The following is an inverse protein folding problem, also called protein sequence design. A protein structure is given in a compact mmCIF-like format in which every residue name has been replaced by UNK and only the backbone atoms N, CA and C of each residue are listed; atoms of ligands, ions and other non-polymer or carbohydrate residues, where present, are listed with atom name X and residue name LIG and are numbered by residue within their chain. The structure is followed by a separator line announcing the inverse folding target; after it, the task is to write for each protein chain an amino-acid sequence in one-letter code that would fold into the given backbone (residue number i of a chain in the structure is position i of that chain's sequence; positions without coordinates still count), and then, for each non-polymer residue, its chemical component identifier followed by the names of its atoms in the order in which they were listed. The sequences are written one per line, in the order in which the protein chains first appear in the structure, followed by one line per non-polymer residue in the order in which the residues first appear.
data_IF_704426801775
#
_entry.id   IF_704426801775
#
_cell.length_a   1.000
_cell.length_b   1.000
_cell.length_c   1.000
_cell.angle_alpha   90.00
_cell.angle_beta   90.00
_cell.angle_gamma   90.00
#
_symmetry.space_group_name_H-M   'P 1'
#
loop_
_entity.id
_entity.type
_entity.pdbx_description
1 polymer ?
#
# COMPACT_ATOMS: atom_id res chain seq x y z
N UNK A 1 12.74 49.90 -13.26
CA UNK A 1 13.81 49.58 -12.32
C UNK A 1 12.17 49.88 -11.10
N UNK A 2 11.90 48.34 -10.69
CA UNK A 2 10.81 48.25 -10.05
C UNK A 2 10.97 47.85 -8.72
N UNK A 3 10.31 48.27 -7.69
CA UNK A 3 10.82 48.29 -6.34
C UNK A 3 9.86 47.96 -5.95
N UNK A 4 10.61 46.11 -5.27
CA UNK A 4 9.73 45.14 -4.65
C UNK A 4 9.53 45.60 -2.97
N UNK A 5 8.30 46.01 -2.22
CA UNK A 5 8.06 46.64 -0.88
C UNK A 5 8.10 45.01 -0.50
N UNK A 6 9.00 44.75 0.61
CA UNK A 6 8.90 43.73 1.43
C UNK A 6 7.82 44.07 2.69
N UNK A 7 6.93 43.40 2.56
CA UNK A 7 5.89 43.68 3.64
C UNK A 7 6.04 42.75 4.71
N UNK A 8 6.50 42.82 6.44
CA UNK A 8 7.18 41.67 7.03
C UNK A 8 5.49 41.05 7.53
N UNK A 9 5.72 39.81 7.32
CA UNK A 9 4.31 38.66 7.98
C UNK A 9 3.91 38.81 9.90
N UNK A 10 3.13 39.32 10.16
CA UNK A 10 2.52 39.56 11.75
C UNK A 10 2.79 37.81 12.17
N UNK A 11 3.90 37.77 13.08
CA UNK A 11 4.11 36.66 14.07
C UNK A 11 2.53 36.56 14.93
N UNK A 12 2.10 35.40 14.64
CA UNK A 12 1.12 34.75 15.47
C UNK A 12 1.36 34.72 16.65
N UNK A 13 1.13 35.15 17.89
CA UNK A 13 1.47 34.36 18.91
C UNK A 13 0.66 33.21 19.36
N UNK A 14 0.28 32.02 19.60
CA UNK A 14 -0.41 31.06 19.88
C UNK A 14 0.12 31.30 21.31
N UNK A 15 -1.26 31.77 22.35
CA UNK A 15 -1.36 31.30 24.24
C UNK A 15 -0.82 29.79 24.23
N UNK A 16 -0.23 29.63 25.62
CA UNK A 16 -0.25 28.37 25.53
C UNK A 16 -1.11 27.88 26.88
N UNK A 17 -2.04 27.21 26.44
CA UNK A 17 -2.68 26.44 27.76
C UNK A 17 -2.44 25.50 28.45
N UNK A 18 -2.11 25.58 29.41
CA UNK A 18 -1.78 23.99 30.12
C UNK A 18 -2.93 23.77 31.10
N UNK A 19 -3.63 22.19 30.25
CA UNK A 19 -4.50 21.73 31.09
C UNK A 19 -4.06 20.99 32.27
N UNK A 20 -4.49 20.88 33.07
CA UNK A 20 -3.80 20.13 34.50
C UNK A 20 -5.19 19.03 34.07
N UNK A 21 -5.00 17.39 33.98
CA UNK A 21 -6.42 16.08 33.46
C UNK A 21 -5.37 15.34 34.60
N UNK A 22 -5.24 15.64 35.53
CA UNK A 22 -5.25 13.98 36.49
C UNK A 22 -6.03 12.93 36.42
N UNK A 23 -5.73 12.25 35.18
CA UNK A 23 -6.40 11.12 35.19
C UNK A 23 -5.71 9.72 36.05
N UNK A 24 -7.17 9.71 37.00
CA UNK A 24 -6.38 8.63 37.64
C UNK A 24 -6.55 6.93 37.58
N UNK A 25 -5.94 6.41 37.44
CA UNK A 25 -5.46 4.98 36.59
C UNK A 25 -6.18 3.65 37.19
N UNK A 26 -7.58 3.51 37.47
CA UNK A 26 -7.88 2.05 38.17
C UNK A 26 -7.59 1.46 36.80
N UNK A 27 -6.29 0.58 37.27
CA UNK A 27 -5.96 -0.89 36.94
C UNK A 27 -7.37 -2.08 36.81
N UNK A 28 -8.15 -1.77 35.47
CA UNK A 28 -8.66 -3.30 35.50
C UNK A 28 -7.53 -4.41 35.25
N UNK A 29 -7.18 -5.60 35.70
CA UNK A 29 -6.56 -6.70 35.84
C UNK A 29 -7.64 -7.46 34.91
N UNK A 30 -7.27 -7.51 33.71
CA UNK A 30 -7.89 -8.45 32.20
C UNK A 30 -6.76 -9.60 32.54
N UNK A 31 -7.39 -10.71 33.38
CA UNK A 31 -6.61 -11.92 33.24
C UNK A 31 -6.81 -12.60 31.62
N UNK A 32 -5.98 -12.50 30.65
CA UNK A 32 -5.45 -13.06 29.60
C UNK A 32 -4.98 -14.07 29.78
N UNK A 33 -5.39 -15.36 29.47
CA UNK A 33 -4.66 -16.53 29.28
C UNK A 33 -4.15 -16.75 28.04
N UNK A 34 -2.95 -17.42 28.00
CA UNK A 34 -1.96 -17.31 27.09
C UNK A 34 -2.28 -18.37 26.39
N UNK A 35 -3.70 -18.63 25.79
CA UNK A 35 -3.68 -19.73 24.81
C UNK A 35 -2.79 -19.78 23.24
N UNK A 36 -1.53 -20.63 23.39
CA UNK A 36 -0.80 -20.99 22.39
C UNK A 36 -1.36 -21.26 21.03
N UNK A 37 -1.70 -20.13 19.91
CA UNK A 37 -2.12 -20.36 19.06
C UNK A 37 -0.97 -20.55 17.87
N UNK A 38 -0.59 -21.47 17.93
CA UNK A 38 0.62 -21.58 16.78
C UNK A 38 0.48 -21.96 15.80
N UNK A 39 0.23 -21.34 15.12
CA UNK A 39 -0.01 -20.85 13.31
C UNK A 39 0.95 -21.55 12.84
N UNK A 40 1.01 -22.24 11.62
CA UNK A 40 2.27 -22.40 10.93
C UNK A 40 2.62 -20.86 10.19
N UNK A 41 4.17 -20.52 10.87
CA UNK A 41 4.06 -19.02 10.49
C UNK A 41 4.99 -19.08 8.99
N UNK A 42 4.04 -18.83 8.08
CA UNK A 42 4.22 -18.45 6.62
C UNK A 42 5.34 -17.81 6.74
N UNK A 43 6.56 -17.64 6.24
CA UNK A 43 7.11 -16.73 6.25
C UNK A 43 7.63 -15.91 4.99
N UNK A 44 7.20 -17.03 3.95
CA UNK A 44 7.49 -15.87 2.64
C UNK A 44 6.40 -16.54 1.80
N UNK A 45 6.16 -15.94 0.54
CA UNK A 45 4.88 -16.85 -0.57
C UNK A 45 5.83 -16.16 -2.01
N UNK A 46 5.89 -17.64 -2.50
CA UNK A 46 6.22 -17.62 -4.14
C UNK A 46 5.74 -16.60 -4.58
N UNK A 47 5.97 -15.42 -5.01
CA UNK A 47 5.39 -14.29 -6.34
C UNK A 47 6.22 -14.48 -7.48
N UNK A 48 5.72 -14.95 -9.31
CA UNK A 48 6.46 -14.81 -9.73
C UNK A 48 5.48 -13.51 -10.41
N UNK A 49 6.34 -12.69 -11.46
CA UNK A 49 6.16 -11.44 -12.08
C UNK A 49 6.52 -11.72 -13.53
N UNK A 50 5.52 -11.44 -14.26
CA UNK A 50 5.59 -11.36 -15.69
C UNK A 50 5.83 -9.99 -16.10
N UNK A 51 6.62 -9.43 -16.34
CA UNK A 51 7.00 -7.98 -16.64
C UNK A 51 7.79 -7.68 -18.19
N UNK A 52 7.81 -6.93 -18.94
CA UNK A 52 8.05 -6.69 -20.09
C UNK A 52 8.37 -7.93 -20.46
N UNK A 53 8.15 -8.87 -21.09
CA UNK A 53 8.24 -9.98 -21.40
C UNK A 53 9.11 -11.27 -20.85
N UNK A 54 9.97 -11.22 -19.62
CA UNK A 54 10.47 -11.60 -18.64
C UNK A 54 9.42 -12.00 -17.70
N UNK A 55 10.10 -13.17 -16.94
CA UNK A 55 9.43 -13.83 -15.80
C UNK A 55 10.48 -13.79 -14.77
N UNK A 56 10.24 -12.83 -13.75
CA UNK A 56 11.22 -13.42 -12.66
C UNK A 56 10.18 -13.77 -11.36
N UNK A 57 11.03 -14.78 -10.13
CA UNK A 57 10.47 -15.13 -9.00
C UNK A 57 10.95 -14.68 -7.95
N UNK A 58 10.14 -14.13 -7.33
CA UNK A 58 10.47 -13.62 -5.91
C UNK A 58 10.02 -14.73 -4.73
N UNK A 59 10.32 -14.35 -3.46
CA UNK A 59 10.02 -14.86 -2.10
C UNK A 59 10.02 -13.65 -1.49
N UNK A 60 8.12 -13.23 -1.45
CA UNK A 60 7.81 -12.13 -0.86
C UNK A 60 7.00 -12.32 0.74
N UNK A 61 7.83 -11.53 1.79
CA UNK A 61 7.20 -11.85 3.26
C UNK A 61 5.75 -11.27 3.39
N UNK A 62 4.78 -11.96 4.19
CA UNK A 62 3.55 -10.98 4.03
C UNK A 62 2.99 -9.57 4.38
N UNK A 63 3.99 -8.83 5.06
CA UNK A 63 4.54 -7.66 5.63
C UNK A 63 4.90 -7.29 4.49
N UNK A 64 5.72 -6.92 3.45
CA UNK A 64 6.29 -6.46 2.26
C UNK A 64 5.22 -6.44 1.33
N UNK A 65 5.13 -5.27 0.53
CA UNK A 65 5.04 -5.27 -0.49
C UNK A 65 5.30 -5.84 -1.62
N UNK A 66 4.81 -6.29 -2.94
CA UNK A 66 4.93 -7.06 -4.14
C UNK A 66 5.76 -5.99 -4.38
N UNK A 67 6.36 -4.73 -4.78
CA UNK A 67 6.51 -3.49 -5.65
C UNK A 67 8.02 -3.42 -4.27
N UNK A 68 7.78 -3.56 -3.16
CA UNK A 68 9.15 -3.23 -2.35
C UNK A 68 10.42 -4.55 -2.74
N UNK A 69 9.65 -5.19 -2.75
CA UNK A 69 10.35 -7.19 -2.69
C UNK A 69 11.21 -6.40 -4.34
N UNK A 70 10.21 -6.42 -5.43
CA UNK A 70 10.94 -6.31 -6.70
C UNK A 70 11.66 -5.57 -7.31
N UNK A 71 11.75 -4.09 -6.43
CA UNK A 71 12.55 -3.12 -6.76
C UNK A 71 14.26 -3.74 -6.00
N UNK A 72 14.18 -4.13 -4.22
CA UNK A 72 15.34 -4.86 -3.87
C UNK A 72 15.93 -5.77 -4.86
N UNK A 73 15.06 -6.77 -5.20
CA UNK A 73 15.40 -7.65 -6.32
C UNK A 73 16.14 -6.98 -7.43
N UNK A 74 16.28 -5.46 -7.81
CA UNK A 74 16.54 -5.26 -9.32
C UNK A 74 15.41 -5.02 -10.18
N UNK A 75 14.70 -5.54 -10.18
CA UNK A 75 13.08 -5.78 -11.08
C UNK A 75 12.71 -4.35 -11.09
N UNK A 76 12.94 -3.22 -12.39
CA UNK A 76 12.36 -2.12 -12.47
C UNK A 76 11.04 -2.59 -13.17
N UNK A 77 9.63 -2.43 -12.27
CA UNK A 77 8.64 -2.11 -12.41
C UNK A 77 8.38 -0.99 -12.37
N UNK A 78 7.51 -0.03 -12.90
CA UNK A 78 6.78 0.94 -13.32
C UNK A 78 6.04 1.53 -11.81
N UNK A 79 6.33 2.68 -11.39
CA UNK A 79 5.90 3.35 -10.18
C UNK A 79 6.06 4.43 -9.84
N UNK A 80 5.59 5.47 -9.20
CA UNK A 80 5.91 6.93 -8.68
C UNK A 80 5.13 6.96 -7.33
N UNK A 81 4.06 7.24 -6.57
CA UNK A 81 3.96 7.67 -5.34
C UNK A 81 4.36 6.69 -4.07
N UNK A 82 4.42 5.13 -4.50
CA UNK A 82 4.29 4.31 -3.48
C UNK A 82 3.15 4.29 -2.78
N UNK A 83 2.09 4.76 -2.54
CA UNK A 83 0.82 5.17 -1.32
C UNK A 83 -0.38 4.00 -2.03
N UNK A 84 -0.63 3.79 -2.55
CA UNK A 84 -1.50 3.27 -3.54
C UNK A 84 -2.50 3.89 -3.92
N UNK A 85 -2.12 5.23 -4.82
CA UNK A 85 -3.20 6.22 -5.37
C UNK A 85 -2.88 6.52 -6.51
N UNK A 86 -1.80 6.70 -7.36
CA UNK A 86 -1.48 7.30 -8.41
C UNK A 86 -1.71 5.80 -9.39
N UNK A 87 -2.11 4.86 -9.88
CA UNK A 87 -1.95 3.71 -10.28
C UNK A 87 -0.92 3.16 -11.54
N UNK A 88 -0.04 4.10 -11.06
CA UNK A 88 1.76 3.77 -11.97
C UNK A 88 2.07 2.38 -12.13
N UNK A 89 1.52 1.90 -10.41
CA UNK A 89 2.07 0.35 -10.45
C UNK A 89 1.35 -0.83 -11.01
N UNK A 90 0.52 -0.86 -11.95
CA UNK A 90 -0.56 -1.78 -11.84
C UNK A 90 0.19 -2.89 -12.18
N UNK A 91 -1.17 -3.91 -11.81
CA UNK A 91 -0.80 -5.94 -11.91
C UNK A 91 -2.11 -6.29 -12.28
N UNK A 92 -1.86 -7.20 -12.68
CA UNK A 92 -3.34 -8.56 -12.89
C UNK A 92 -2.87 -9.35 -12.12
N UNK A 93 -3.52 -9.55 -11.26
CA UNK A 93 -3.04 -11.07 -10.79
C UNK A 93 -3.75 -12.69 -11.55
N UNK A 94 -2.95 -13.18 -12.65
CA UNK A 94 -3.29 -14.51 -12.74
C UNK A 94 -3.65 -15.73 -12.02
N UNK A 95 -3.15 -15.14 -10.83
CA UNK A 95 -3.04 -16.72 -9.91
C UNK A 95 -2.95 -16.14 -8.24
N UNK A 96 -3.43 -16.48 -7.51
CA UNK A 96 -3.11 -16.21 -6.38
C UNK A 96 -4.15 -15.73 -5.41
N UNK A 97 -4.01 -15.11 -4.39
CA UNK A 97 -3.97 -13.93 -3.88
C UNK A 97 -3.40 -12.87 -3.26
N UNK A 98 -3.74 -11.21 -2.99
CA UNK A 98 -3.10 -10.21 -2.46
C UNK A 98 -4.57 -9.71 -1.30
N UNK A 99 -3.82 -9.16 -0.54
CA UNK A 99 -4.37 -7.92 0.73
C UNK A 99 -3.49 -6.69 -0.16
N UNK A 100 -4.74 -5.63 -0.24
CA UNK A 100 -4.78 -4.37 -1.08
C UNK A 100 -5.64 -3.15 -0.27
N UNK A 101 -5.76 -3.88 0.97
CA UNK A 101 -6.63 -2.77 1.59
C UNK A 101 -6.21 -1.52 1.63
N UNK A 102 -4.68 -1.36 1.51
CA UNK A 102 -4.28 0.05 2.02
C UNK A 102 -4.49 0.74 0.19
N UNK A 103 -4.75 0.43 -0.67
CA UNK A 103 -4.69 0.72 -2.14
C UNK A 103 -6.43 1.25 -2.74
N UNK A 104 -6.05 2.29 -3.51
CA UNK A 104 -7.62 3.24 -3.42
C UNK A 104 -8.22 2.32 -5.12
N UNK A 105 -8.48 1.24 -5.20
CA UNK A 105 -8.99 0.95 -6.36
C UNK A 105 -10.34 0.48 -6.12
N UNK A 106 -11.02 0.52 -7.16
CA UNK A 106 -13.17 0.33 -6.97
C UNK A 106 -12.85 -1.11 -6.81
N UNK A 107 -13.98 -2.00 -5.80
CA UNK A 107 -13.99 -2.88 -5.84
C UNK A 107 -14.33 -4.03 -6.61
N UNK A 108 -15.27 -3.27 -7.92
CA UNK A 108 -14.95 -3.96 -8.98
C UNK A 108 -13.62 -4.33 -9.94
N UNK A 109 -13.00 -3.02 -9.87
CA UNK A 109 -11.64 -3.35 -9.83
C UNK A 109 -10.32 -4.54 -9.87
N UNK A 110 -10.97 -4.72 -8.16
CA UNK A 110 -10.38 -5.78 -7.43
C UNK A 110 -10.69 -6.87 -7.57
N UNK A 111 -11.92 -6.94 -7.77
CA UNK A 111 -12.52 -8.16 -8.27
C UNK A 111 -12.38 -8.94 -9.77
N UNK A 112 -12.08 -7.86 -10.88
CA UNK A 112 -11.18 -8.14 -12.13
C UNK A 112 -10.29 -8.72 -11.89
N UNK A 113 -9.55 -9.31 -10.88
CA UNK A 113 -8.28 -9.49 -10.57
C UNK A 113 -7.35 -7.67 -10.76
N UNK A 114 -7.84 -6.90 -10.63
CA UNK A 114 -6.08 -5.55 -10.69
C UNK A 114 -5.73 -5.53 -9.65
N UNK A 115 -4.52 -5.02 -9.33
CA UNK A 115 -3.68 -4.72 -8.05
C UNK A 115 -3.00 -3.82 -8.15
N UNK A 116 -3.04 -2.83 -6.94
CA UNK A 116 -1.27 -1.92 -7.19
C UNK A 116 -0.36 -2.54 -6.53
N UNK A 117 0.88 -2.97 -7.04
CA UNK A 117 1.95 -3.74 -6.34
C UNK A 117 2.52 -2.85 -5.03
N UNK A 118 2.16 -1.20 -5.06
CA UNK A 118 2.50 -0.48 -4.15
C UNK A 118 2.02 -1.36 -2.55
N UNK A 119 1.18 -1.27 -3.11
CA UNK A 119 -0.04 -2.06 -2.15
C UNK A 119 -0.56 -2.90 -1.96
N UNK A 120 -0.05 -4.02 -2.25
CA UNK A 120 -0.49 -5.52 -2.40
C UNK A 120 0.61 -6.26 -1.96
N UNK A 121 0.19 -6.94 -0.80
CA UNK A 121 0.51 -7.92 -0.04
C UNK A 121 0.31 -9.52 0.26
N UNK A 122 1.06 -10.45 -0.74
CA UNK A 122 0.22 -11.70 -0.65
C UNK A 122 0.00 -12.33 0.40
N UNK A 123 -0.81 -12.73 0.02
CA UNK A 123 -1.38 -14.11 0.98
C UNK A 123 -1.56 -15.45 0.65
N UNK A 124 -1.34 -15.43 -1.09
CA UNK A 124 -0.69 -16.98 -1.15
C UNK A 124 0.44 -16.86 -1.84
N UNK A 125 0.85 -18.22 -2.47
CA UNK A 125 1.89 -17.85 -3.93
C UNK A 125 0.99 -17.14 -4.54
N UNK A 126 1.54 -16.27 -5.84
CA UNK A 126 0.77 -15.36 -6.63
C UNK A 126 1.27 -15.20 -8.18
N UNK A 127 1.00 -15.57 -9.35
CA UNK A 127 1.32 -15.53 -10.54
C UNK A 127 0.86 -13.90 -10.76
N UNK A 128 1.52 -13.00 -11.27
CA UNK A 128 0.94 -11.18 -12.00
C UNK A 128 2.08 -10.89 -12.86
N UNK A 129 1.13 -9.81 -13.59
CA UNK A 129 1.83 -9.39 -15.21
C UNK A 129 1.12 -7.82 -14.75
N UNK A 130 2.09 -7.30 -15.00
CA UNK A 130 2.43 -5.59 -14.99
C UNK A 130 1.28 -5.26 -16.26
N UNK A 131 0.60 -4.19 -16.28
CA UNK A 131 0.11 -3.55 -17.17
C UNK A 131 0.45 -2.60 -17.40
N UNK A 132 0.07 -1.66 -18.59
CA UNK A 132 0.22 -0.05 -18.66
C UNK A 132 -0.57 0.45 -17.98
N UNK A 133 -0.34 1.63 -17.29
CA UNK A 133 -1.40 2.22 -16.34
C UNK A 133 -2.74 2.90 -17.30
N UNK A 134 -2.82 2.94 -18.18
CA UNK A 134 -4.01 3.29 -19.37
C UNK A 134 -4.89 2.21 -19.28
N UNK A 135 -4.55 1.18 -19.04
CA UNK A 135 -5.23 -0.23 -19.55
C UNK A 135 -5.75 0.07 -17.74
N UNK A 136 -5.16 0.12 -16.62
CA UNK A 136 -5.92 0.51 -15.57
C UNK A 136 -6.99 1.47 -15.66
N UNK A 137 -6.41 2.65 -15.76
CA UNK A 137 -7.03 4.01 -15.39
C UNK A 137 -8.44 3.83 -16.30
N UNK A 138 -8.14 3.08 -17.40
CA UNK A 138 -9.62 3.13 -17.84
C UNK A 138 -10.62 2.58 -17.60
N UNK A 139 -10.49 1.54 -16.70
CA UNK A 139 -11.20 0.28 -15.92
C UNK A 139 -11.83 1.08 -14.71
N UNK A 140 -10.87 1.72 -14.49
CA UNK A 140 -11.22 2.47 -12.96
C UNK A 140 -12.25 3.53 -12.83
N UNK A 141 -11.83 4.01 -14.18
CA UNK A 141 -13.27 5.19 -14.66
C UNK A 141 -14.06 4.64 -14.99
N UNK A 142 -14.02 3.55 -15.60
CA UNK A 142 -15.36 2.88 -16.65
C UNK A 142 -16.36 2.34 -15.03
N UNK A 143 -15.49 1.93 -14.00
CA UNK A 143 -16.49 1.25 -12.59
C UNK A 143 -16.96 3.18 -11.60
N UNK A 144 -16.34 3.72 -11.89
CA UNK A 144 -16.86 4.95 -11.47
C UNK A 144 -18.10 5.84 -12.25
N UNK A 145 -18.49 5.78 -12.97
CA UNK A 145 -20.08 6.05 -13.54
C UNK A 145 -21.04 5.19 -13.45
N UNK A 146 -21.51 4.27 -13.01
CA UNK A 146 -22.14 3.77 -12.65
C UNK A 146 -23.22 4.28 -11.52
#
# INVERSE_FOLDING_TARGET
MATLHFTPSPTLFLPRHNHPTKLSATAFHLKIKPSRLSSPVVRSFKVVIEHEGQTTQLEVEPDETILAKALDSGLSVPHDCKLGVCMTCPARLLSGSVDQSDGMLSDDVVERGYALLCAAYPRSDCHIRTIPEDELLSLQLATAND
#
